data_IF_710844325163
#
_entry.id   IF_710844325163
#
_cell.length_a   1.000
_cell.length_b   1.000
_cell.length_c   1.000
_cell.angle_alpha   90.00
_cell.angle_beta   90.00
_cell.angle_gamma   90.00
#
_symmetry.space_group_name_H-M   'P 1'
#
loop_
_entity.id
_entity.type
_entity.pdbx_description
1 polymer ?
#
# COMPACT_ATOMS: atom_id res chain seq x y z
N UNK A 1 -25.36 39.68 -8.11
CA UNK A 1 -24.85 38.89 -7.66
C UNK A 1 -25.88 37.86 -6.90
N UNK A 2 -25.64 37.03 -6.23
CA UNK A 2 -24.23 36.35 -6.10
C UNK A 2 -24.06 34.28 -7.08
N UNK A 3 -22.74 34.46 -7.78
CA UNK A 3 -22.14 33.30 -8.25
C UNK A 3 -21.15 32.36 -7.43
N UNK A 4 -21.35 32.68 -5.80
CA UNK A 4 -20.07 32.11 -5.28
C UNK A 4 -20.39 30.96 -4.16
N UNK A 5 -21.24 29.90 -4.68
CA UNK A 5 -21.99 28.62 -3.91
C UNK A 5 -21.02 27.27 -4.35
N UNK A 6 -19.89 27.22 -5.78
CA UNK A 6 -19.97 26.09 -5.76
C UNK A 6 -18.31 26.00 -5.65
N UNK A 7 -17.31 26.55 -5.09
CA UNK A 7 -15.86 26.48 -4.98
C UNK A 7 -15.48 26.28 -3.64
N UNK A 8 -15.92 26.02 -2.55
CA UNK A 8 -15.35 25.60 -1.35
C UNK A 8 -15.29 23.71 -1.42
N UNK A 9 -16.81 22.98 -1.80
CA UNK A 9 -16.73 21.75 -2.03
C UNK A 9 -15.38 21.05 -2.54
N UNK A 10 -15.31 21.58 -3.82
CA UNK A 10 -14.14 20.72 -5.16
C UNK A 10 -13.30 21.18 -4.21
N UNK A 11 -12.72 22.11 -3.78
CA UNK A 11 -11.75 22.34 -3.03
C UNK A 11 -11.03 21.22 -1.67
N UNK A 12 -11.90 21.65 -0.99
CA UNK A 12 -11.81 20.09 -0.01
C UNK A 12 -12.12 18.86 -0.05
N UNK A 13 -12.88 18.65 -1.70
CA UNK A 13 -12.40 17.02 -1.93
C UNK A 13 -11.03 17.23 -2.87
N UNK A 14 -10.65 18.42 -3.25
CA UNK A 14 -9.45 17.88 -4.07
C UNK A 14 -8.13 18.39 -3.40
N UNK A 15 -8.10 18.75 -2.09
CA UNK A 15 -7.59 18.76 -1.60
C UNK A 15 -7.02 17.63 -0.75
N UNK A 16 -8.08 17.11 0.01
CA UNK A 16 -8.13 15.34 0.19
C UNK A 16 -7.40 14.36 -0.72
N UNK A 17 -8.23 14.38 -1.77
CA UNK A 17 -7.34 13.91 -2.89
C UNK A 17 -6.01 13.95 -3.14
N UNK A 18 -5.45 15.15 -3.31
CA UNK A 18 -4.02 15.71 -3.74
C UNK A 18 -3.47 15.19 -1.94
N UNK A 19 -3.92 15.36 -0.60
CA UNK A 19 -2.95 15.35 0.09
C UNK A 19 -2.87 13.34 0.40
N UNK A 20 -4.25 12.67 0.54
CA UNK A 20 -4.26 11.37 0.68
C UNK A 20 -3.41 11.06 -0.78
N UNK A 21 -3.31 11.48 -1.65
CA UNK A 21 -2.30 10.55 -3.20
C UNK A 21 -1.00 10.75 -2.89
N UNK A 22 -0.12 11.99 -2.72
CA UNK A 22 0.94 12.41 -2.34
C UNK A 22 1.18 11.82 -1.28
N UNK A 23 0.63 11.73 0.04
CA UNK A 23 1.53 10.55 1.05
C UNK A 23 1.26 9.23 0.71
N UNK A 24 0.13 8.86 0.23
CA UNK A 24 0.09 7.41 -0.06
C UNK A 24 1.75 7.20 -1.48
N UNK A 25 1.61 7.87 -2.31
CA UNK A 25 2.51 8.05 -3.62
C UNK A 25 4.26 8.00 -3.05
N UNK A 26 4.49 8.84 -1.92
CA UNK A 26 5.63 8.77 -1.37
C UNK A 26 5.94 7.96 -0.59
N UNK A 27 5.05 7.40 0.28
CA UNK A 27 4.93 6.34 1.27
C UNK A 27 5.18 4.86 0.48
N UNK A 28 4.72 5.07 -0.64
CA UNK A 28 4.87 3.70 -2.16
C UNK A 28 6.04 3.76 -2.57
N UNK A 29 6.42 5.06 -3.06
CA UNK A 29 7.45 5.36 -4.10
C UNK A 29 9.29 4.70 -3.98
N UNK A 30 9.15 3.79 -4.77
CA UNK A 30 10.31 2.78 -4.79
C UNK A 30 10.15 1.84 -4.44
N UNK A 31 8.78 1.11 -4.08
CA UNK A 31 8.54 0.17 -3.16
C UNK A 31 9.06 -1.38 -4.41
N UNK A 32 9.48 -2.07 -3.63
CA UNK A 32 10.07 -3.02 -4.74
C UNK A 32 9.42 -3.86 -5.69
N UNK A 33 8.11 -3.30 -5.56
CA UNK A 33 7.04 -4.10 -6.20
C UNK A 33 7.30 -3.60 -7.83
N UNK A 34 7.31 -1.83 -7.23
CA UNK A 34 7.77 -0.64 -8.55
C UNK A 34 8.62 -0.85 -9.70
N UNK A 35 9.87 -1.59 -8.38
CA UNK A 35 11.19 -1.73 -9.56
C UNK A 35 11.18 -3.49 -9.91
N UNK A 36 10.23 -4.37 -9.61
CA UNK A 36 10.21 -5.80 -10.52
C UNK A 36 9.43 -5.09 -11.35
N UNK A 37 7.80 -4.29 -11.11
CA UNK A 37 7.15 -4.06 -12.47
C UNK A 37 8.49 -3.27 -13.62
N UNK A 38 8.71 -2.27 -13.11
CA UNK A 38 9.82 -1.65 -14.12
C UNK A 38 10.57 -2.98 -15.14
N UNK A 39 11.67 -3.37 -14.22
CA UNK A 39 12.43 -4.72 -14.81
C UNK A 39 11.81 -5.81 -15.49
N UNK A 40 10.30 -5.91 -15.26
CA UNK A 40 9.68 -6.92 -15.92
C UNK A 40 8.85 -6.31 -17.12
N UNK A 41 8.44 -5.13 -17.44
CA UNK A 41 8.56 -4.40 -18.49
C UNK A 41 9.56 -4.08 -18.94
N UNK A 42 11.03 -3.74 -18.78
CA UNK A 42 12.08 -3.81 -19.21
C UNK A 42 12.99 -4.91 -20.23
N UNK A 43 12.37 -6.07 -19.45
CA UNK A 43 12.58 -7.48 -20.20
C UNK A 43 12.04 -8.05 -20.66
N UNK A 44 10.66 -8.07 -20.88
CA UNK A 44 9.30 -8.70 -21.66
C UNK A 44 9.05 -7.96 -23.19
N UNK A 45 9.89 -6.71 -23.59
CA UNK A 45 9.74 -6.02 -24.78
C UNK A 45 7.93 -5.79 -25.03
N UNK A 46 7.33 -5.84 -23.75
CA UNK A 46 5.64 -5.82 -23.97
C UNK A 46 5.47 -5.24 -22.68
N UNK A 47 5.45 -3.59 -22.21
CA UNK A 47 5.12 -3.22 -21.26
C UNK A 47 3.40 -3.50 -20.91
N UNK A 48 2.47 -3.46 -21.78
CA UNK A 48 1.41 -3.58 -21.89
C UNK A 48 0.81 -5.08 -21.09
N UNK A 49 1.22 -6.12 -21.34
CA UNK A 49 1.23 -7.45 -20.76
C UNK A 49 1.55 -7.31 -18.96
N UNK A 50 2.78 -6.38 -18.97
CA UNK A 50 3.46 -6.65 -17.54
C UNK A 50 2.01 -5.73 -16.84
N UNK A 51 1.87 -4.69 -17.46
CA UNK A 51 0.50 -3.60 -16.64
C UNK A 51 -0.40 -4.52 -16.44
N UNK A 52 -1.02 -5.28 -17.24
CA UNK A 52 -1.80 -5.98 -16.74
C UNK A 52 -2.15 -7.00 -16.08
N UNK A 53 -1.15 -7.75 -15.94
CA UNK A 53 -0.35 -8.87 -15.17
C UNK A 53 -0.62 -8.34 -13.77
N UNK A 54 0.17 -7.04 -13.57
CA UNK A 54 0.30 -6.65 -12.09
C UNK A 54 -1.15 -6.13 -11.81
N UNK A 55 -1.65 -5.61 -12.64
CA UNK A 55 -3.55 -4.87 -12.53
C UNK A 55 -4.21 -6.18 -11.84
N UNK A 56 -4.21 -7.21 -12.56
CA UNK A 56 -4.64 -8.15 -12.61
C UNK A 56 -4.35 -9.37 -11.14
N UNK A 57 -2.79 -9.16 -11.07
CA UNK A 57 -2.60 -9.52 -9.34
C UNK A 57 -3.20 -8.85 -8.09
N UNK A 58 -2.91 -7.33 -8.63
CA UNK A 58 -3.70 -6.13 -7.65
C UNK A 58 -5.05 -6.23 -7.19
N UNK A 59 -5.80 -6.38 -8.25
CA UNK A 59 -7.08 -6.62 -8.17
C UNK A 59 -7.39 -8.28 -7.12
N UNK A 60 -7.08 -9.17 -7.69
CA UNK A 60 -7.36 -10.63 -6.67
C UNK A 60 -6.56 -10.48 -5.32
N UNK A 61 -5.57 -9.84 -5.36
CA UNK A 61 -4.96 -9.19 -4.19
C UNK A 61 -5.90 -8.21 -3.03
N UNK A 62 -6.28 -7.49 -3.53
CA UNK A 62 -7.19 -6.75 -3.03
C UNK A 62 -8.55 -7.09 -2.69
N UNK A 63 -9.01 -8.03 -3.82
CA UNK A 63 -10.27 -8.83 -3.56
C UNK A 63 -10.32 -9.82 -2.07
N UNK A 64 -9.08 -10.48 -2.11
CA UNK A 64 -8.46 -11.45 -1.14
C UNK A 64 -8.63 -10.59 0.55
N UNK A 65 -7.69 -9.91 0.42
CA UNK A 65 -7.60 -8.98 1.79
C UNK A 65 -8.92 -8.24 1.89
N UNK A 66 -9.76 -7.85 1.27
CA UNK A 66 -11.11 -7.11 1.59
C UNK A 66 -11.94 -8.33 2.38
N UNK A 67 -11.90 -9.64 1.18
CA UNK A 67 -12.85 -10.52 2.11
C UNK A 67 -12.46 -11.06 3.07
N UNK A 68 -11.55 -11.78 3.91
CA UNK A 68 -10.70 -11.72 4.87
C UNK A 68 -10.81 -10.27 5.97
N UNK A 69 -10.42 -9.22 5.57
CA UNK A 69 -10.73 -8.07 6.25
C UNK A 69 -12.19 -7.96 6.72
N UNK A 70 -13.04 -8.30 5.78
CA UNK A 70 -14.27 -8.07 6.14
C UNK A 70 -15.03 -9.55 7.16
N UNK A 71 -14.46 -10.56 7.11
CA UNK A 71 -14.46 -11.32 7.70
C UNK A 71 -14.34 -11.38 9.62
N UNK A 72 -13.02 -10.97 9.10
CA UNK A 72 -12.00 -10.69 10.45
C UNK A 72 -12.92 -9.19 11.21
N UNK A 73 -13.35 -8.49 10.47
CA UNK A 73 -13.92 -7.30 11.20
C UNK A 73 -15.31 -7.53 11.52
N UNK A 74 -16.13 -8.91 11.40
CA UNK A 74 -17.28 -8.86 11.49
C UNK A 74 -17.26 -9.99 13.43
N UNK A 75 -15.90 -11.18 13.06
CA UNK A 75 -15.80 -11.95 14.06
C UNK A 75 -14.76 -11.32 15.10
N UNK A 76 -14.55 -10.39 15.18
CA UNK A 76 -13.25 -10.00 16.09
C UNK A 76 -13.83 -8.53 16.71
N UNK A 77 -13.70 -8.22 17.82
CA UNK A 77 -13.82 -6.71 18.18
C UNK A 77 -12.61 -5.75 17.69
N UNK A 78 -13.34 -4.57 16.96
CA UNK A 78 -12.17 -3.77 16.80
C UNK A 78 -10.77 -3.42 17.91
N UNK A 79 -10.96 -3.24 19.03
CA UNK A 79 -9.80 -2.94 19.83
C UNK A 79 -8.73 -4.13 20.01
N UNK A 80 -8.94 -5.56 19.47
CA UNK A 80 -8.19 -6.77 19.18
C UNK A 80 -7.82 -6.89 17.93
N UNK A 81 -8.49 -6.39 16.52
CA UNK A 81 -8.02 -6.19 15.21
C UNK A 81 -6.59 -4.90 15.62
N UNK A 82 -7.22 -3.86 16.00
CA UNK A 82 -5.92 -2.88 16.53
C UNK A 82 -4.34 -3.16 16.81
N UNK A 83 -4.62 -3.83 18.15
CA UNK A 83 -4.02 -4.65 18.79
C UNK A 83 -2.84 -5.50 17.97
N UNK A 84 -3.92 -6.91 17.71
CA UNK A 84 -2.78 -7.67 16.39
C UNK A 84 -2.37 -6.68 15.04
N UNK A 85 -2.52 -6.24 15.14
CA UNK A 85 -2.15 -5.45 14.02
C UNK A 85 -1.03 -4.60 14.49
N UNK A 86 -0.82 -3.76 15.59
CA UNK A 86 0.14 -3.17 16.24
C UNK A 86 1.33 -4.26 16.50
N UNK A 87 0.92 -5.27 17.25
CA UNK A 87 1.86 -6.64 17.46
C UNK A 87 2.64 -7.26 16.48
N UNK A 88 1.47 -7.09 15.24
CA UNK A 88 2.36 -7.88 13.70
C UNK A 88 3.10 -6.80 13.52
N UNK A 89 2.89 -5.32 13.32
CA UNK A 89 3.93 -4.29 13.25
C UNK A 89 5.46 -4.71 13.71
N UNK A 90 4.99 -4.36 15.00
CA UNK A 90 6.45 -4.54 16.00
C UNK A 90 7.28 -5.55 15.84
N UNK A 91 6.27 -7.27 15.60
CA UNK A 91 7.50 -8.35 15.47
C UNK A 91 8.37 -8.44 13.73
N UNK A 92 7.21 -7.70 13.17
CA UNK A 92 8.36 -7.79 11.66
C UNK A 92 9.13 -6.68 11.77
N UNK A 93 9.24 -5.27 12.36
CA UNK A 93 9.97 -4.47 12.33
C UNK A 93 11.09 -5.07 13.49
N UNK A 94 10.88 -5.66 14.62
CA UNK A 94 12.12 -6.31 15.03
C UNK A 94 12.54 -7.56 14.62
N UNK A 95 11.97 -8.49 13.81
CA UNK A 95 12.38 -9.48 12.64
C UNK A 95 13.33 -8.77 11.72
N UNK A 96 13.26 -7.86 10.71
CA UNK A 96 13.86 -7.12 9.97
C UNK A 96 14.93 -6.37 10.52
N UNK A 97 14.88 -5.83 11.61
CA UNK A 97 16.07 -5.06 12.34
C UNK A 97 17.26 -6.48 12.39
N UNK A 98 16.55 -7.94 13.48
CA UNK A 98 17.39 -8.84 13.53
C UNK A 98 17.72 -9.10 12.49
N UNK A 99 17.09 -9.25 11.29
CA UNK A 99 17.93 -9.60 10.25
C UNK A 99 19.04 -8.42 9.34
N UNK A 100 18.57 -7.55 9.66
CA UNK A 100 19.50 -6.35 9.08
C UNK A 100 21.18 -6.51 9.58
N UNK A 101 20.81 -6.40 11.24
CA UNK A 101 21.78 -6.80 11.74
C UNK A 101 22.63 -8.09 12.03
N UNK A 102 22.02 -9.44 11.52
CA UNK A 102 23.12 -10.23 11.70
C UNK A 102 23.55 -10.11 10.23
N UNK A 103 23.00 -10.06 9.06
CA UNK A 103 23.35 -9.84 8.08
C UNK A 103 24.47 -8.85 8.22
N UNK A 104 24.52 -7.79 8.95
CA UNK A 104 25.44 -6.63 8.69
C UNK A 104 27.12 -7.43 9.24
N UNK A 105 26.76 -8.18 10.60
CA UNK A 105 27.50 -9.11 11.47
C UNK A 105 28.30 -10.27 11.06
N UNK A 106 27.79 -11.15 10.26
CA UNK A 106 28.15 -12.37 9.18
C UNK A 106 28.75 -11.89 7.97
N UNK A 107 28.63 -10.71 7.28
CA UNK A 107 29.00 -10.28 6.05
C UNK A 107 29.54 -8.79 5.99
N UNK A 108 30.63 -8.66 7.64
CA UNK A 108 31.49 -8.06 7.33
C UNK A 108 32.90 -8.45 8.04
#
# INVERSE_FOLDING_TARGET
MPTEASNGEKSGFLTVLVSTFTTVFVAELGDKTQLATLLLSAQSGSPVLVFIGAAFALICSSLVGVLVGQWLARTLPPERLELMAGLLMVALGLWLGLQAGRSLLLNG
#
